data_IF_330757994419
#
_entry.id   IF_330757994419
#
_cell.length_a   1.000
_cell.length_b   1.000
_cell.length_c   1.000
_cell.angle_alpha   90.00
_cell.angle_beta   90.00
_cell.angle_gamma   90.00
#
_symmetry.space_group_name_H-M   'P 1'
#
loop_
_entity.id
_entity.type
_entity.pdbx_description
1 polymer ?
#
# COMPACT_ATOMS: atom_id res chain seq x y z
N UNK A 1 29.43 -24.08 -36.13
CA UNK A 1 31.09 -23.53 -35.41
C UNK A 1 30.88 -24.50 -33.80
N UNK A 2 31.54 -24.92 -33.34
CA UNK A 2 31.55 -26.00 -32.31
C UNK A 2 31.62 -25.39 -30.91
N UNK A 3 30.09 -25.70 -30.50
CA UNK A 3 29.63 -25.65 -28.87
C UNK A 3 30.30 -26.56 -27.71
N UNK A 4 31.77 -26.18 -27.83
CA UNK A 4 32.55 -26.51 -26.94
C UNK A 4 32.55 -25.89 -25.55
N UNK A 5 31.79 -24.77 -25.38
CA UNK A 5 32.05 -24.14 -24.08
C UNK A 5 31.06 -24.48 -23.05
N UNK A 6 29.88 -24.73 -23.54
CA UNK A 6 28.74 -25.05 -22.84
C UNK A 6 28.48 -25.89 -21.67
N UNK A 7 29.18 -27.13 -21.61
CA UNK A 7 29.39 -28.56 -20.99
C UNK A 7 29.64 -28.04 -19.41
N UNK A 8 30.64 -27.17 -19.49
CA UNK A 8 31.83 -26.85 -18.37
C UNK A 8 30.50 -25.93 -17.20
N UNK A 9 29.59 -25.02 -18.14
CA UNK A 9 29.07 -24.10 -17.59
C UNK A 9 28.04 -24.67 -16.35
N UNK A 10 27.12 -25.96 -17.25
CA UNK A 10 26.08 -26.75 -16.49
C UNK A 10 26.69 -27.10 -15.31
N UNK A 11 27.84 -27.62 -15.09
CA UNK A 11 28.29 -28.26 -13.90
C UNK A 11 28.76 -27.06 -12.67
N UNK A 12 29.55 -25.86 -13.48
CA UNK A 12 29.75 -24.86 -12.65
C UNK A 12 28.60 -24.58 -11.99
N UNK A 13 27.24 -24.49 -12.94
CA UNK A 13 26.14 -23.81 -12.49
C UNK A 13 25.08 -24.87 -11.30
N UNK A 14 25.48 -26.16 -11.55
CA UNK A 14 24.73 -27.32 -10.58
C UNK A 14 25.40 -27.24 -9.17
N UNK A 15 27.35 -26.72 -9.56
CA UNK A 15 27.74 -26.83 -8.33
C UNK A 15 27.56 -25.34 -7.42
N UNK A 16 27.45 -24.51 -8.03
CA UNK A 16 27.90 -23.11 -7.62
C UNK A 16 29.09 -22.74 -7.66
N UNK A 17 29.75 -23.69 -7.96
CA UNK A 17 31.77 -23.02 -7.98
C UNK A 17 31.96 -23.68 -9.18
N UNK A 18 33.40 -23.29 -9.82
CA UNK A 18 34.46 -24.08 -10.67
C UNK A 18 34.54 -24.95 -10.11
N UNK A 19 34.63 -26.66 -10.08
CA UNK A 19 34.90 -27.53 -10.11
C UNK A 19 36.52 -27.66 -9.64
N UNK A 20 37.30 -27.07 -10.65
CA UNK A 20 38.83 -26.83 -10.17
C UNK A 20 39.20 -26.07 -8.77
N UNK A 21 38.46 -25.08 -8.26
CA UNK A 21 38.48 -24.69 -6.88
C UNK A 21 38.01 -26.12 -5.75
N UNK A 22 37.36 -26.83 -6.05
CA UNK A 22 36.82 -27.73 -5.11
C UNK A 22 38.31 -28.76 -5.48
N UNK A 23 38.95 -28.81 -6.47
CA UNK A 23 40.01 -30.17 -6.35
C UNK A 23 41.68 -29.25 -5.78
N UNK A 24 41.88 -27.93 -6.16
CA UNK A 24 43.01 -27.22 -5.45
C UNK A 24 42.74 -27.01 -3.74
N UNK A 25 41.54 -26.83 -3.50
CA UNK A 25 40.91 -27.24 -1.71
C UNK A 25 41.34 -28.30 -1.55
N UNK A 26 40.86 -29.71 -2.20
CA UNK A 26 41.47 -30.99 -2.00
C UNK A 26 42.74 -31.30 -1.78
N UNK A 27 43.77 -31.38 -3.13
CA UNK A 27 44.86 -30.76 -2.86
C UNK A 27 45.68 -30.26 -1.74
N UNK A 28 45.48 -28.99 -1.34
CA UNK A 28 45.80 -28.33 -0.55
C UNK A 28 45.71 -29.12 1.20
N UNK A 29 44.61 -29.46 1.47
CA UNK A 29 44.17 -29.93 2.52
C UNK A 29 45.15 -32.00 2.25
N UNK A 30 45.24 -32.38 0.86
CA UNK A 30 46.38 -33.41 0.85
C UNK A 30 47.94 -33.06 1.83
N UNK A 31 48.12 -31.90 1.11
CA UNK A 31 49.44 -31.34 1.72
C UNK A 31 49.45 -31.15 2.85
N UNK A 32 48.58 -30.58 3.32
CA UNK A 32 48.45 -30.26 5.17
C UNK A 32 48.62 -31.56 5.98
N UNK A 33 47.81 -32.48 5.06
CA UNK A 33 47.52 -33.98 5.96
C UNK A 33 49.11 -34.44 5.73
N UNK A 34 49.31 -34.43 4.88
CA UNK A 34 50.66 -34.84 4.91
C UNK A 34 52.31 -34.54 5.58
N UNK A 35 52.17 -32.98 6.00
CA UNK A 35 52.91 -32.70 6.63
C UNK A 35 52.31 -32.61 8.12
N UNK A 36 51.20 -32.79 8.52
CA UNK A 36 50.35 -32.98 9.85
C UNK A 36 51.33 -34.60 10.22
N UNK A 37 51.37 -35.69 9.31
CA UNK A 37 51.73 -36.83 9.38
C UNK A 37 52.90 -36.84 9.22
N UNK A 38 53.83 -36.23 8.69
CA UNK A 38 55.29 -36.22 8.83
C UNK A 38 56.11 -35.67 10.04
N UNK A 39 55.42 -34.47 10.54
CA UNK A 39 55.18 -33.82 11.48
C UNK A 39 55.09 -34.72 12.87
N UNK A 40 53.68 -35.53 12.54
CA UNK A 40 53.49 -36.85 14.06
C UNK A 40 54.52 -37.67 13.86
N UNK A 41 55.11 -38.60 12.92
CA UNK A 41 56.43 -39.43 12.62
C UNK A 41 57.64 -38.84 13.05
N UNK A 42 57.71 -37.84 13.06
CA UNK A 42 59.16 -37.10 13.19
C UNK A 42 59.00 -37.00 15.17
N UNK A 43 58.14 -36.44 15.38
CA UNK A 43 57.87 -36.35 16.96
C UNK A 43 57.94 -38.21 17.70
N UNK A 44 57.31 -38.85 17.08
CA UNK A 44 57.44 -40.43 17.55
C UNK A 44 59.06 -40.86 17.55
N UNK A 45 59.85 -40.67 16.65
CA UNK A 45 60.56 -40.77 16.42
C UNK A 45 61.95 -40.16 17.14
N UNK A 46 61.70 -38.97 17.45
CA UNK A 46 62.39 -37.90 18.60
C UNK A 46 62.27 -39.01 19.71
N UNK A 47 60.61 -38.78 20.28
CA UNK A 47 60.36 -39.27 21.83
C UNK A 47 60.64 -40.82 21.69
N UNK A 48 61.27 -41.87 20.77
CA UNK A 48 61.46 -43.36 20.53
C UNK A 48 63.49 -42.82 20.77
N UNK A 49 64.02 -41.78 20.30
CA UNK A 49 65.66 -41.47 20.83
C UNK A 49 65.72 -41.24 22.09
N UNK A 50 64.91 -40.31 22.51
CA UNK A 50 65.04 -39.80 23.77
C UNK A 50 64.94 -40.83 24.75
N UNK A 51 63.92 -41.89 24.28
CA UNK A 51 63.81 -43.17 25.69
C UNK A 51 65.14 -44.09 25.57
N UNK A 52 65.66 -44.09 24.15
CA UNK A 52 66.77 -44.90 24.21
C UNK A 52 68.05 -44.49 24.85
N UNK A 53 67.83 -42.85 25.46
CA UNK A 53 69.07 -41.87 25.84
C UNK A 53 69.18 -42.25 26.96
N UNK A 54 67.84 -42.40 28.13
CA UNK A 54 68.10 -42.89 29.28
C UNK A 54 68.36 -44.30 29.48
N UNK A 55 68.63 -45.22 28.63
CA UNK A 55 69.10 -46.64 28.57
C UNK A 55 70.61 -46.65 28.35
N UNK A 56 70.58 -45.88 27.78
CA UNK A 56 72.62 -46.07 27.08
C UNK A 56 73.21 -45.22 26.82
N UNK A 57 73.13 -44.13 27.26
CA UNK A 57 74.25 -43.27 27.80
C UNK A 57 75.12 -42.35 26.61
N UNK A 58 74.23 -42.24 25.95
CA UNK A 58 74.64 -40.32 25.46
C UNK A 58 75.82 -40.34 24.52
N UNK A 59 76.58 -41.05 23.77
CA UNK A 59 77.69 -40.69 22.97
C UNK A 59 77.36 -41.09 21.33
N UNK A 60 76.35 -41.80 20.97
CA UNK A 60 75.44 -41.44 19.65
C UNK A 60 74.79 -41.17 18.85
N UNK A 61 74.16 -39.82 20.22
CA UNK A 61 72.69 -39.73 20.10
C UNK A 61 72.26 -38.64 18.73
N UNK A 62 73.56 -37.41 18.96
CA UNK A 62 73.57 -36.45 17.79
C UNK A 62 73.62 -36.75 16.82
N UNK A 63 74.49 -37.81 16.45
CA UNK A 63 74.38 -38.43 14.85
C UNK A 63 73.15 -39.20 14.80
N UNK A 64 72.63 -39.63 15.40
CA UNK A 64 71.17 -40.54 15.25
C UNK A 64 70.02 -39.45 14.58
N UNK A 65 69.83 -38.38 15.66
CA UNK A 65 69.04 -37.45 15.61
C UNK A 65 69.50 -36.91 13.89
N UNK A 66 70.58 -36.63 13.57
CA UNK A 66 71.38 -35.74 12.46
C UNK A 66 70.25 -36.83 11.03
N UNK A 67 70.55 -38.33 11.69
CA UNK A 67 69.99 -39.25 10.75
C UNK A 67 69.06 -39.13 10.47
N UNK A 68 67.80 -39.21 11.73
CA UNK A 68 66.44 -39.02 11.32
C UNK A 68 66.03 -38.29 10.45
N UNK A 69 66.65 -36.86 11.08
CA UNK A 69 66.24 -35.20 10.52
C UNK A 69 66.86 -35.91 9.20
N UNK A 70 67.58 -35.92 8.65
CA UNK A 70 68.27 -36.04 7.02
C UNK A 70 67.16 -37.18 6.33
N UNK A 71 67.00 -38.32 7.17
CA UNK A 71 65.84 -38.98 6.63
C UNK A 71 64.48 -38.70 6.50
N UNK A 72 64.14 -38.16 7.11
CA UNK A 72 62.59 -37.15 7.35
C UNK A 72 62.36 -36.23 6.10
N UNK A 73 63.88 -35.65 6.03
CA UNK A 73 63.56 -34.75 4.76
C UNK A 73 63.77 -35.46 3.41
N UNK A 74 64.27 -36.26 3.67
CA UNK A 74 64.46 -36.95 2.36
C UNK A 74 63.31 -37.88 2.29
N UNK A 75 62.23 -38.50 2.89
CA UNK A 75 61.09 -39.13 3.01
C UNK A 75 60.21 -38.11 2.56
N UNK A 76 60.40 -36.89 3.26
CA UNK A 76 59.44 -35.86 2.82
C UNK A 76 59.59 -35.49 1.35
N UNK A 77 60.88 -35.09 0.89
CA UNK A 77 60.84 -34.71 -0.61
C UNK A 77 59.88 -35.39 -1.69
N UNK A 78 60.59 -37.23 -1.03
CA UNK A 78 60.52 -37.76 -1.59
C UNK A 78 58.93 -37.88 -1.64
N UNK A 79 58.08 -37.94 -0.43
CA UNK A 79 56.52 -38.31 -0.77
C UNK A 79 55.48 -36.53 -1.82
N UNK A 80 56.05 -35.73 -0.94
CA UNK A 80 55.52 -35.09 -1.72
C UNK A 80 55.76 -34.51 -3.36
N UNK A 81 57.03 -35.25 -4.02
CA UNK A 81 56.94 -35.50 -5.50
C UNK A 81 55.91 -36.77 -5.82
N UNK A 82 55.75 -37.77 -5.37
CA UNK A 82 54.72 -38.52 -5.74
C UNK A 82 52.98 -38.07 -5.26
N UNK A 83 53.10 -37.22 -4.40
CA UNK A 83 51.87 -37.06 -4.10
C UNK A 83 51.57 -35.82 -4.82
N UNK A 84 52.57 -34.58 -5.28
CA UNK A 84 52.30 -33.82 -6.72
C UNK A 84 51.84 -34.57 -7.81
N UNK A 85 52.63 -35.94 -8.05
CA UNK A 85 51.95 -36.64 -9.39
C UNK A 85 50.52 -37.10 -9.21
N UNK A 86 50.37 -37.68 -7.75
CA UNK A 86 49.44 -38.17 -8.04
C UNK A 86 48.19 -37.09 -8.25
N UNK A 87 48.27 -36.46 -7.78
CA UNK A 87 47.14 -35.19 -7.32
C UNK A 87 47.04 -34.55 -8.34
N UNK A 88 48.09 -34.10 -9.32
CA UNK A 88 48.00 -33.72 -10.99
C UNK A 88 46.64 -34.95 -11.91
N UNK A 89 47.02 -36.23 -11.55
CA UNK A 89 46.70 -37.16 -11.79
C UNK A 89 45.35 -37.30 -11.86
N UNK A 90 44.76 -36.94 -9.97
CA UNK A 90 43.61 -37.22 -9.68
C UNK A 90 42.63 -36.29 -10.41
N UNK A 91 43.04 -34.96 -10.48
CA UNK A 91 42.31 -33.53 -10.80
C UNK A 91 42.05 -33.70 -12.46
N UNK A 92 43.00 -34.49 -13.42
CA UNK A 92 42.93 -34.44 -14.62
C UNK A 92 41.60 -35.35 -14.99
N UNK A 93 42.14 -36.67 -13.83
CA UNK A 93 41.14 -37.60 -14.15
C UNK A 93 39.51 -37.45 -14.02
N UNK A 94 39.79 -36.73 -11.99
CA UNK A 94 38.31 -35.86 -12.12
C UNK A 94 37.47 -34.98 -13.19
N UNK A 95 38.07 -33.66 -13.51
CA UNK A 95 37.38 -33.38 -14.82
C UNK A 95 37.50 -33.52 -15.74
N UNK A 96 37.86 -35.31 -16.40
CA UNK A 96 37.63 -35.89 -17.23
C UNK A 96 36.52 -36.64 -17.10
N UNK A 97 36.35 -36.88 -15.94
CA UNK A 97 35.20 -38.15 -15.84
C UNK A 97 33.97 -37.66 -14.67
N UNK A 98 34.41 -37.18 -13.73
CA UNK A 98 33.52 -36.68 -12.58
C UNK A 98 32.39 -35.30 -13.10
N UNK A 99 33.34 -34.35 -13.22
CA UNK A 99 32.82 -33.28 -14.16
C UNK A 99 32.93 -32.63 -15.41
N UNK A 100 31.78 -34.13 -16.23
CA UNK A 100 32.19 -34.05 -17.78
C UNK A 100 30.02 -34.54 -18.03
N UNK A 101 29.81 -33.96 -18.45
CA UNK A 101 28.05 -34.22 -18.97
C UNK A 101 28.32 -34.40 -20.36
N UNK A 102 29.74 -34.19 -20.83
CA UNK A 102 29.59 -34.55 -22.48
C UNK A 102 30.65 -35.63 -23.13
N UNK A 103 30.09 -36.73 -22.61
CA UNK A 103 30.33 -38.24 -23.35
C UNK A 103 29.14 -38.16 -24.63
N UNK A 104 29.64 -38.58 -25.88
CA UNK A 104 28.67 -38.30 -26.86
C UNK A 104 27.92 -39.08 -26.63
N UNK A 105 27.22 -40.35 -26.03
CA UNK A 105 26.79 -41.02 -25.04
C UNK A 105 25.53 -40.21 -24.18
N UNK A 106 25.96 -38.79 -23.66
CA UNK A 106 24.93 -38.35 -22.97
C UNK A 106 24.49 -36.97 -23.85
N UNK A 107 24.09 -37.21 -25.09
CA UNK A 107 22.93 -36.60 -25.07
C UNK A 107 21.58 -36.23 -24.43
N UNK A 108 21.57 -37.75 -24.00
CA UNK A 108 20.11 -37.68 -23.63
C UNK A 108 20.47 -37.39 -22.07
N UNK A 109 21.26 -37.89 -21.48
CA UNK A 109 21.57 -37.14 -19.96
C UNK A 109 21.59 -35.18 -20.29
N UNK A 110 21.91 -34.51 -20.84
CA UNK A 110 22.35 -33.19 -20.99
C UNK A 110 20.85 -33.06 -21.02
N UNK A 111 19.65 -33.33 -22.40
CA UNK A 111 18.21 -33.22 -22.40
C UNK A 111 17.75 -33.40 -20.84
N UNK A 112 18.00 -34.36 -19.78
CA UNK A 112 17.19 -34.82 -18.94
C UNK A 112 18.24 -34.39 -17.40
N UNK A 113 19.08 -33.67 -17.68
CA UNK A 113 19.60 -33.17 -16.69
C UNK A 113 19.45 -31.73 -16.83
N UNK A 114 17.83 -31.78 -16.36
CA UNK A 114 17.29 -29.91 -15.62
C UNK A 114 17.95 -29.52 -14.31
N UNK A 115 18.61 -28.70 -14.62
CA UNK A 115 18.86 -27.52 -13.15
C UNK A 115 17.64 -27.43 -12.56
N UNK A 116 17.36 -27.47 -11.12
CA UNK A 116 15.78 -26.95 -10.68
C UNK A 116 15.52 -25.38 -11.17
N UNK A 117 16.54 -24.24 -11.42
CA UNK A 117 16.21 -23.36 -11.99
C UNK A 117 16.13 -23.05 -13.61
N UNK A 118 16.04 -23.98 -14.08
CA UNK A 118 16.02 -24.42 -15.34
C UNK A 118 14.74 -25.29 -15.58
N UNK A 119 14.13 -25.36 -14.52
CA UNK A 119 12.51 -26.36 -14.33
C UNK A 119 11.47 -25.05 -14.83
N UNK A 120 10.76 -25.95 -15.93
CA UNK A 120 9.51 -24.75 -16.64
C UNK A 120 10.44 -23.71 -17.72
N UNK A 121 11.77 -23.34 -17.86
CA UNK A 121 12.57 -22.45 -18.79
C UNK A 121 12.08 -23.45 -20.24
N UNK A 122 11.02 -22.66 -20.68
CA UNK A 122 11.16 -22.81 -22.13
C UNK A 122 11.53 -21.63 -23.12
N UNK A 123 12.61 -22.14 -23.54
CA UNK A 123 13.74 -21.65 -24.63
C UNK A 123 12.66 -21.52 -26.04
N UNK A 124 11.68 -22.30 -26.08
CA UNK A 124 11.33 -22.28 -27.66
C UNK A 124 10.27 -20.73 -28.29
N UNK A 125 10.37 -20.32 -27.01
CA UNK A 125 9.12 -19.07 -27.02
C UNK A 125 9.89 -18.23 -27.95
N UNK A 126 9.29 -17.58 -28.89
CA UNK A 126 9.78 -16.66 -30.28
C UNK A 126 10.17 -15.20 -29.03
N UNK A 127 11.45 -14.17 -29.92
CA UNK A 127 11.70 -13.54 -29.33
C UNK A 127 10.82 -12.53 -29.44
N UNK A 128 10.44 -11.41 -28.71
CA UNK A 128 9.43 -10.55 -28.72
C UNK A 128 8.11 -11.10 -27.79
N UNK A 129 7.87 -12.34 -27.88
CA UNK A 129 6.57 -13.02 -27.12
C UNK A 129 6.47 -11.74 -25.56
N UNK A 130 7.91 -11.59 -25.12
CA UNK A 130 7.90 -11.31 -23.65
C UNK A 130 7.22 -9.63 -23.38
N UNK A 131 7.93 -9.47 -24.92
CA UNK A 131 7.45 -7.71 -25.18
C UNK A 131 6.20 -7.62 -25.34
N UNK A 132 5.40 -8.59 -26.05
CA UNK A 132 3.77 -8.03 -26.00
C UNK A 132 3.36 -8.74 -25.00
N UNK A 133 3.86 -9.76 -23.73
CA UNK A 133 2.95 -10.16 -22.59
C UNK A 133 3.34 -9.31 -21.41
N UNK A 134 4.37 -7.94 -21.73
CA UNK A 134 4.81 -6.97 -21.01
C UNK A 134 3.85 -5.79 -21.04
N UNK A 135 3.34 -5.09 -21.96
CA UNK A 135 2.69 -4.49 -22.90
C UNK A 135 1.01 -5.00 -22.40
N UNK A 136 0.68 -6.49 -22.56
CA UNK A 136 -0.45 -6.50 -22.18
C UNK A 136 -0.54 -6.54 -20.71
N UNK A 137 0.73 -6.73 -19.85
CA UNK A 137 0.23 -6.19 -18.43
C UNK A 137 0.22 -5.24 -18.13
N UNK A 138 1.17 -4.05 -19.11
CA UNK A 138 0.72 -2.80 -18.79
C UNK A 138 -0.61 -2.40 -18.57
N UNK A 139 -1.76 -2.76 -19.84
CA UNK A 139 -2.79 -2.45 -20.23
C UNK A 139 -4.03 -3.09 -19.63
N UNK A 140 -3.76 -3.82 -18.27
CA UNK A 140 -3.86 -4.63 -17.27
C UNK A 140 -3.94 -3.98 -16.36
N UNK A 141 -3.04 -3.27 -15.92
CA UNK A 141 -2.45 -2.44 -15.00
C UNK A 141 -3.30 -1.45 -14.54
N UNK A 142 -3.48 -0.59 -16.33
CA UNK A 142 -3.50 0.64 -16.53
C UNK A 142 -6.02 0.08 -16.26
N UNK A 143 -6.17 -1.10 -16.73
CA UNK A 143 -7.63 -1.53 -16.81
C UNK A 143 -8.01 -1.78 -14.99
N UNK A 144 -7.23 -2.22 -14.35
CA UNK A 144 -6.90 -2.15 -12.79
C UNK A 144 -7.20 -0.86 -12.30
N UNK A 145 -6.50 -0.02 -12.81
CA UNK A 145 -6.41 1.38 -12.07
C UNK A 145 -7.47 2.46 -12.10
N UNK A 146 -8.26 2.27 -13.72
CA UNK A 146 -9.39 2.37 -14.20
C UNK A 146 -10.55 1.83 -13.39
N UNK A 147 -10.81 0.50 -13.07
CA UNK A 147 -12.17 -0.32 -12.23
C UNK A 147 -11.75 0.48 -10.60
N UNK A 148 -10.44 0.58 -10.11
CA UNK A 148 -10.73 0.53 -8.92
C UNK A 148 -10.88 2.37 -8.86
N UNK A 149 -10.78 3.02 -9.33
CA UNK A 149 -11.50 4.63 -9.47
C UNK A 149 -12.61 4.64 -9.63
N UNK A 150 -12.84 3.87 -10.65
CA UNK A 150 -14.69 3.82 -10.87
C UNK A 150 -15.32 3.11 -9.71
N UNK A 151 -14.61 2.27 -8.69
CA UNK A 151 -15.28 1.12 -7.92
C UNK A 151 -15.48 2.75 -6.96
N UNK A 152 -14.48 3.84 -6.84
CA UNK A 152 -14.26 4.75 -5.55
C UNK A 152 -15.66 6.01 -6.11
N UNK A 153 -15.79 6.42 -7.32
CA UNK A 153 -16.82 6.74 -7.96
C UNK A 153 -18.26 6.44 -7.84
N UNK A 154 -18.22 4.98 -7.56
CA UNK A 154 -19.43 4.66 -7.70
C UNK A 154 -19.78 4.33 -6.51
N UNK A 155 -18.88 4.07 -5.18
CA UNK A 155 -19.38 4.27 -3.78
C UNK A 155 -19.90 5.61 -3.22
N UNK A 156 -19.06 6.30 -3.90
CA UNK A 156 -20.04 7.90 -3.19
C UNK A 156 -21.19 8.00 -4.16
N UNK A 157 -21.32 7.73 -5.43
CA UNK A 157 -22.86 8.27 -5.91
C UNK A 157 -23.52 7.17 -5.34
N UNK A 158 -23.56 6.33 -4.91
CA UNK A 158 -24.26 5.29 -3.67
C UNK A 158 -24.24 6.05 -2.71
N UNK A 159 -23.77 6.60 -2.25
CA UNK A 159 -23.88 7.48 -0.71
C UNK A 159 -24.44 8.51 -0.71
N UNK A 160 -24.44 9.20 -1.72
CA UNK A 160 -24.86 10.28 -2.52
C UNK A 160 -26.53 10.32 -2.55
N UNK A 161 -26.90 8.76 -3.53
CA UNK A 161 -28.20 8.91 -3.50
C UNK A 161 -28.86 7.91 -2.32
N UNK A 162 -28.19 7.58 -1.48
CA UNK A 162 -28.93 7.33 -0.17
C UNK A 162 -29.25 8.32 0.79
N UNK A 163 -28.46 9.37 0.54
CA UNK A 163 -28.93 10.40 1.51
C UNK A 163 -30.08 11.10 0.80
N UNK A 164 -30.18 11.37 -0.35
CA UNK A 164 -31.59 12.04 -1.53
C UNK A 164 -32.92 11.48 -1.38
N UNK A 165 -32.40 9.67 -1.08
CA UNK A 165 -33.55 8.67 -0.72
C UNK A 165 -34.23 9.55 0.40
N UNK A 166 -33.46 9.62 1.37
CA UNK A 166 -33.62 9.63 3.07
C UNK A 166 -34.29 10.94 2.54
N UNK A 167 -33.94 11.74 2.18
CA UNK A 167 -34.61 13.44 2.45
C UNK A 167 -35.68 13.64 1.75
N UNK A 168 -35.83 12.76 0.23
CA UNK A 168 -37.40 12.34 -0.32
C UNK A 168 -38.49 11.45 0.33
N UNK A 169 -37.71 10.41 1.04
CA UNK A 169 -38.35 9.82 2.20
C UNK A 169 -39.05 10.41 3.28
N UNK A 170 -38.41 11.52 3.98
CA UNK A 170 -38.70 12.37 4.87
C UNK A 170 -39.68 13.88 4.69
N UNK A 171 -39.36 14.17 3.29
CA UNK A 171 -40.23 15.32 2.31
C UNK A 171 -41.64 14.48 2.45
N UNK A 172 -42.02 13.17 2.02
CA UNK A 172 -42.91 12.13 1.80
C UNK A 172 -43.95 12.30 3.32
N UNK A 173 -42.60 11.73 4.50
CA UNK A 173 -43.13 11.95 5.53
C UNK A 173 -44.10 13.53 5.72
N UNK A 174 -43.62 14.13 5.54
CA UNK A 174 -43.95 15.75 6.20
C UNK A 174 -45.12 15.76 5.37
N UNK A 175 -44.92 15.52 3.87
CA UNK A 175 -46.27 15.77 3.45
C UNK A 175 -47.60 14.42 3.67
N UNK A 176 -47.30 13.63 3.99
CA UNK A 176 -48.06 12.24 4.54
C UNK A 176 -49.51 12.67 4.88
N UNK A 177 -49.56 14.13 5.74
CA UNK A 177 -50.26 14.75 6.89
C UNK A 177 -51.37 15.04 5.66
N UNK A 178 -50.98 15.57 4.52
CA UNK A 178 -51.82 16.23 3.63
C UNK A 178 -52.96 15.46 2.72
N UNK A 179 -51.95 13.59 3.01
CA UNK A 179 -52.78 12.72 2.54
C UNK A 179 -54.08 12.42 3.26
N UNK A 180 -54.15 12.16 4.31
CA UNK A 180 -55.12 12.56 5.03
C UNK A 180 -56.01 13.56 5.02
N UNK A 181 -55.58 14.55 4.79
CA UNK A 181 -56.84 16.18 4.40
C UNK A 181 -57.34 15.62 2.74
N UNK A 182 -56.95 15.55 2.25
CA UNK A 182 -57.29 14.99 0.61
C UNK A 182 -58.31 13.86 1.17
N UNK A 183 -58.29 12.62 2.11
CA UNK A 183 -59.42 12.01 2.35
C UNK A 183 -60.42 12.19 3.57
N UNK A 184 -60.60 13.73 3.79
CA UNK A 184 -61.28 14.76 4.70
C UNK A 184 -62.61 15.04 3.67
N UNK A 185 -63.71 14.24 4.03
CA UNK A 185 -64.74 15.29 3.08
C UNK A 185 -65.29 16.79 3.27
N UNK A 186 -64.40 17.24 4.09
CA UNK A 186 -64.81 18.74 3.98
C UNK A 186 -64.36 19.52 3.90
N UNK A 187 -62.96 18.91 2.98
CA UNK A 187 -62.11 20.23 2.18
C UNK A 187 -62.89 20.59 0.90
N UNK A 188 -64.13 19.96 0.42
CA UNK A 188 -64.90 20.34 -0.94
C UNK A 188 -65.34 21.68 -0.27
N UNK A 189 -65.66 21.83 0.76
CA UNK A 189 -66.64 23.01 1.47
C UNK A 189 -64.75 24.12 1.69
N UNK A 190 -63.79 23.94 1.63
CA UNK A 190 -62.62 24.98 2.30
C UNK A 190 -63.23 26.21 1.05
N UNK A 191 -62.86 25.76 -0.66
CA UNK A 191 -63.34 27.26 -1.00
C UNK A 191 -63.72 28.01 -1.15
N UNK A 192 -65.05 27.59 -0.43
CA UNK A 192 -66.31 28.33 -0.08
C UNK A 192 -66.31 29.16 1.18
N UNK A 193 -65.37 28.57 1.81
CA UNK A 193 -65.05 29.14 3.23
C UNK A 193 -64.14 30.18 3.69
N UNK A 194 -63.35 30.25 2.08
CA UNK A 194 -62.26 31.12 1.71
C UNK A 194 -62.73 32.01 0.93
N UNK A 195 -63.49 31.52 -0.11
CA UNK A 195 -64.48 32.87 -0.45
C UNK A 195 -65.72 33.81 0.42
N UNK A 196 -65.84 33.35 1.57
CA UNK A 196 -66.77 33.95 1.88
C UNK A 196 -65.88 34.66 3.27
N UNK A 197 -64.90 34.35 3.87
CA UNK A 197 -63.55 35.25 4.08
C UNK A 197 -63.35 36.22 3.51
N UNK A 198 -62.79 36.15 2.54
CA UNK A 198 -62.69 37.19 0.82
C UNK A 198 -63.39 38.00 0.49
N UNK A 199 -64.73 37.91 0.71
CA UNK A 199 -65.99 38.85 0.80
C UNK A 199 -66.13 39.87 2.03
N UNK A 200 -65.90 38.89 3.31
CA UNK A 200 -66.15 39.31 4.60
C UNK A 200 -64.69 40.39 4.67
N UNK A 201 -63.54 40.25 3.82
CA UNK A 201 -62.35 40.89 3.58
C UNK A 201 -63.16 42.14 2.97
N UNK A 202 -63.16 41.52 1.88
CA UNK A 202 -63.76 43.09 0.57
C UNK A 202 -64.33 44.20 1.57
N UNK A 203 -65.34 43.50 2.69
CA UNK A 203 -66.38 44.34 3.26
C UNK A 203 -65.84 45.43 4.46
N UNK A 204 -64.65 45.32 4.64
CA UNK A 204 -63.70 45.09 5.95
C UNK A 204 -62.95 46.66 4.91
N UNK A 205 -63.01 47.75 5.71
CA UNK A 205 -62.51 48.83 5.42
C UNK A 205 -60.54 49.10 5.23
N UNK A 206 -60.09 49.03 3.90
CA UNK A 206 -59.02 49.09 3.48
C UNK A 206 -58.23 49.26 4.84
N UNK A 207 -57.36 48.86 5.19
CA UNK A 207 -56.16 48.83 6.23
C UNK A 207 -54.83 50.13 6.30
N UNK A 208 -54.71 50.32 4.71
CA UNK A 208 -54.37 51.01 4.42
C UNK A 208 -54.63 52.65 4.94
N UNK A 209 -55.97 52.89 4.98
CA UNK A 209 -56.82 53.89 5.54
C UNK A 209 -56.65 54.18 6.95
N UNK A 210 -56.73 53.45 7.44
CA UNK A 210 -56.16 53.09 8.96
C UNK A 210 -54.34 53.11 9.02
N UNK A 211 -53.68 52.72 8.27
CA UNK A 211 -52.23 53.02 8.23
C UNK A 211 -51.87 54.85 8.26
N UNK A 212 -52.66 54.97 7.14
CA UNK A 212 -51.80 56.41 6.24
C UNK A 212 -52.66 57.43 7.80
N UNK A 213 -54.02 57.26 8.47
CA UNK A 213 -54.13 57.77 9.92
C UNK A 213 -53.31 57.98 10.91
N UNK A 214 -52.88 56.82 10.87
CA UNK A 214 -51.54 56.36 11.39
C UNK A 214 -50.35 57.11 12.22
N UNK A 215 -49.80 56.90 10.82
CA UNK A 215 -48.40 56.78 10.34
C UNK A 215 -48.75 58.75 10.22
N UNK A 216 -49.17 59.81 9.79
CA UNK A 216 -49.34 60.93 10.17
C UNK A 216 -49.54 61.55 11.29
N UNK A 217 -49.84 60.73 12.32
CA UNK A 217 -49.90 61.13 13.84
C UNK A 217 -48.37 60.77 14.93
N UNK A 218 -47.67 59.85 13.81
CA UNK A 218 -46.80 59.49 15.08
C UNK A 218 -45.54 59.59 13.99
N UNK A 219 -44.28 60.32 14.57
CA UNK A 219 -43.04 60.36 14.07
C UNK A 219 -42.40 58.84 14.35
N UNK A 220 -42.66 57.40 14.18
CA UNK A 220 -42.66 56.35 14.44
C UNK A 220 -41.04 55.73 13.15
N UNK A 221 -40.61 54.46 13.92
CA UNK A 221 -39.14 54.57 12.97
C UNK A 221 -39.48 54.12 11.96
N UNK A 222 -37.79 54.10 11.11
CA UNK A 222 -38.42 53.76 9.41
C UNK A 222 -38.58 52.51 8.75
N UNK A 223 -39.24 52.58 8.09
CA UNK A 223 -40.44 51.60 7.28
C UNK A 223 -39.04 50.21 7.35
N UNK A 224 -37.94 49.94 7.48
CA UNK A 224 -37.54 48.61 6.91
C UNK A 224 -37.51 47.66 7.99
N UNK A 225 -38.38 48.35 9.59
CA UNK A 225 -37.98 47.93 10.94
C UNK A 225 -39.64 47.67 11.07
N UNK A 226 -40.64 48.33 10.24
CA UNK A 226 -42.04 47.88 10.80
C UNK A 226 -42.66 46.53 9.94
N UNK A 227 -41.75 45.81 8.76
CA UNK A 227 -42.26 44.86 8.48
C UNK A 227 -41.32 44.07 7.48
N UNK A 228 -41.21 42.88 7.40
CA UNK A 228 -40.24 41.85 6.69
C UNK A 228 -40.81 42.31 4.73
N UNK A 229 -41.48 42.64 4.47
CA UNK A 229 -41.19 43.38 3.40
C UNK A 229 -40.55 44.54 3.03
N UNK A 230 -40.79 45.64 3.91
CA UNK A 230 -39.80 46.66 4.00
C UNK A 230 -38.28 46.68 4.28
N UNK A 231 -38.19 45.50 5.00
CA UNK A 231 -36.52 44.69 5.45
C UNK A 231 -35.99 43.97 3.90
N UNK A 232 -36.49 43.38 2.77
CA UNK A 232 -36.77 43.13 1.59
C UNK A 232 -36.07 44.11 0.91
N UNK A 233 -37.08 45.26 0.87
CA UNK A 233 -36.79 46.40 -0.15
C UNK A 233 -35.78 47.24 0.11
N UNK A 234 -35.35 47.50 1.95
CA UNK A 234 -34.39 47.45 1.81
C UNK A 234 -32.93 46.62 1.39
N UNK A 235 -33.07 45.53 1.76
CA UNK A 235 -31.83 44.74 1.48
C UNK A 235 -31.59 45.11 -0.20
N UNK A 236 -32.39 44.92 -0.99
CA UNK A 236 -32.73 45.22 -2.31
C UNK A 236 -31.84 46.16 -2.74
N UNK A 237 -32.34 47.58 -2.34
CA UNK A 237 -32.24 48.69 -2.34
C UNK A 237 -30.54 49.10 -1.74
N UNK A 238 -29.55 48.40 -1.02
CA UNK A 238 -28.53 48.47 -0.82
C UNK A 238 -27.68 47.51 -1.30
N UNK A 239 -28.18 46.25 -1.92
CA UNK A 239 -27.16 45.58 -3.26
C UNK A 239 -27.35 46.74 -4.21
N UNK A 240 -28.07 47.38 -4.53
CA UNK A 240 -28.52 48.07 -5.80
C UNK A 240 -27.39 49.37 -5.80
N UNK A 241 -27.58 49.70 -4.54
CA UNK A 241 -27.07 50.92 -4.28
C UNK A 241 -25.11 50.78 -4.21
N UNK A 242 -24.58 49.32 -3.69
CA UNK A 242 -23.50 48.55 -3.90
C UNK A 242 -23.30 48.53 -5.36
N UNK A 243 -24.10 48.03 -6.16
CA UNK A 243 -23.66 47.31 -7.53
C UNK A 243 -23.33 48.45 -8.22
N UNK A 244 -24.53 50.07 -7.94
CA UNK A 244 -24.03 51.25 -8.58
C UNK A 244 -22.84 52.15 -8.02
N UNK A 245 -22.07 51.26 -6.76
CA UNK A 245 -20.95 52.04 -6.68
C UNK A 245 -19.63 51.22 -7.05
N UNK A 246 -19.73 50.46 -7.92
CA UNK A 246 -18.85 50.02 -8.48
C UNK A 246 -17.50 49.07 -7.30
N UNK A 247 -18.10 48.31 -6.22
CA UNK A 247 -17.47 47.88 -5.59
C UNK A 247 -17.10 46.48 -5.74
N UNK A 248 -15.92 46.02 -6.28
CA UNK A 248 -15.67 44.62 -7.35
C UNK A 248 -14.92 43.74 -5.97
N UNK A 249 -15.68 43.17 -5.26
CA UNK A 249 -16.00 42.54 -3.99
C UNK A 249 -16.87 41.61 -3.42
N UNK A 250 -17.33 40.71 -4.03
CA UNK A 250 -18.08 39.29 -3.35
C UNK A 250 -18.83 38.54 -4.52
N UNK A 251 -18.20 37.46 -4.81
CA UNK A 251 -18.57 36.70 -5.51
C UNK A 251 -20.14 35.96 -5.30
N UNK A 252 -21.06 36.22 -6.22
CA UNK A 252 -22.04 36.04 -6.11
C UNK A 252 -22.68 34.69 -4.96
N UNK A 253 -21.93 33.73 -5.57
CA UNK A 253 -21.98 32.11 -5.08
C UNK A 253 -21.63 32.51 -3.51
N UNK A 254 -21.25 32.27 -3.18
CA UNK A 254 -20.33 32.82 -1.96
C UNK A 254 -21.50 33.48 -0.99
N UNK A 255 -22.43 34.32 -1.28
CA UNK A 255 -23.02 34.89 -0.40
C UNK A 255 -24.78 34.14 -0.65
N UNK A 256 -25.06 33.92 -1.75
CA UNK A 256 -26.05 32.65 -1.98
C UNK A 256 -25.93 31.33 -1.01
N UNK A 257 -24.84 31.04 -1.37
CA UNK A 257 -24.88 29.81 -0.30
C UNK A 257 -24.90 29.80 1.43
N UNK A 258 -24.74 31.20 1.94
CA UNK A 258 -24.41 31.63 3.56
C UNK A 258 -25.82 32.05 3.42
N UNK A 259 -26.83 32.36 2.52
CA UNK A 259 -28.23 32.42 2.76
C UNK A 259 -28.80 31.11 2.67
N UNK A 260 -28.26 30.03 2.00
CA UNK A 260 -28.97 28.96 1.98
C UNK A 260 -29.11 28.30 3.72
N UNK A 261 -27.40 28.42 3.81
CA UNK A 261 -27.01 27.92 5.01
C UNK A 261 -27.83 28.11 6.33
N UNK A 262 -28.34 29.74 6.40
CA UNK A 262 -29.52 30.16 7.78
C UNK A 262 -30.86 29.91 7.80
N UNK A 263 -31.16 29.53 7.01
CA UNK A 263 -32.76 29.11 6.47
C UNK A 263 -33.89 28.61 6.84
N UNK A 264 -33.42 27.34 7.22
CA UNK A 264 -34.52 26.14 7.05
C UNK A 264 -34.11 25.26 8.04
N UNK A 265 -33.58 24.83 8.90
CA UNK A 265 -34.12 23.72 9.97
C UNK A 265 -33.14 24.08 11.48
N UNK A 266 -32.49 25.10 11.73
CA UNK A 266 -31.98 25.29 13.14
C UNK A 266 -32.67 26.28 13.77
N UNK A 267 -32.87 27.56 13.24
CA UNK A 267 -33.68 28.27 13.47
C UNK A 267 -35.36 28.30 13.80
N UNK A 268 -36.28 27.81 12.89
CA UNK A 268 -37.09 26.70 13.63
C UNK A 268 -37.12 26.00 14.68
N UNK A 269 -35.65 24.65 14.65
CA UNK A 269 -35.50 24.42 16.16
C UNK A 269 -35.47 24.76 17.41
N UNK A 270 -34.69 25.99 17.12
CA UNK A 270 -35.01 26.99 18.27
C UNK A 270 -35.72 27.93 18.59
N UNK A 271 -36.81 28.41 17.77
CA UNK A 271 -38.03 29.16 17.66
C UNK A 271 -38.74 27.61 18.82
N UNK A 272 -39.21 26.37 18.43
CA UNK A 272 -39.76 25.14 18.73
C UNK A 272 -39.37 24.83 20.52
N UNK A 273 -37.71 25.29 20.42
CA UNK A 273 -37.08 24.87 21.70
C UNK A 273 -37.56 26.15 22.49
N UNK A 274 -37.69 27.31 22.16
CA UNK A 274 -38.72 28.28 23.02
C UNK A 274 -39.69 28.46 23.18
N UNK A 275 -40.27 27.82 22.23
CA UNK A 275 -41.73 27.51 22.65
C UNK A 275 -42.77 26.77 23.68
N UNK A 276 -41.63 25.52 23.85
CA UNK A 276 -42.24 24.81 24.61
C UNK A 276 -41.52 24.34 25.86
N UNK A 277 -41.64 25.52 26.14
CA UNK A 277 -40.99 25.06 28.35
C UNK A 277 -40.62 26.00 28.79
N UNK A 278 -41.98 26.32 29.72
CA UNK A 278 -41.87 26.91 31.08
C UNK A 278 -42.91 25.81 32.12
N UNK A 279 -42.31 25.06 32.35
CA UNK A 279 -42.79 24.85 33.92
C UNK A 279 -41.65 24.15 34.42
N UNK A 280 -41.36 25.23 35.52
CA UNK A 280 -40.23 25.01 36.52
C UNK A 280 -40.49 24.01 37.46
N UNK A 281 -39.63 23.40 37.58
CA UNK A 281 -39.24 22.42 38.70
C UNK A 281 -38.49 22.38 38.90
N UNK A 282 -36.78 23.02 39.58
CA UNK A 282 -37.23 23.17 40.85
C UNK A 282 -36.31 21.98 41.62
N UNK A 283 -35.23 22.01 42.02
CA UNK A 283 -34.66 21.34 43.10
C UNK A 283 -32.88 20.83 42.80
N UNK A 284 -31.88 20.97 43.37
CA UNK A 284 -30.78 20.26 44.16
C UNK A 284 -29.81 19.43 43.05
N UNK A 285 -28.59 19.61 43.04
CA UNK A 285 -27.28 19.08 43.25
C UNK A 285 -25.78 19.27 43.19
N UNK A 286 -25.06 19.96 43.22
CA UNK A 286 -23.92 20.08 44.47
C UNK A 286 -23.30 18.91 43.18
N UNK A 287 -21.85 18.94 43.07
CA UNK A 287 -20.47 18.73 43.22
C UNK A 287 -19.98 17.58 42.10
N UNK A 288 -19.04 17.26 41.83
CA UNK A 288 -17.89 16.87 40.97
C UNK A 288 -17.80 16.66 39.25
#
# INVERSE_FOLDING_TARGET
>A
MTSSAAPGRLVTELLGFPPELLLDDMINVMHDTIDQALNAVFALLIAWVEHKEQQNGGRREDELRLEIDQGIIAFQTLLEAHVDIAADNFEVWALRNIFVLDKDDNERVQRHVVTPHHAGLDLDTPPGTESMQWAELDVLRRKIQNQRRLRVLLKAGVAASAVEAERSRRRLQQLSFLQYLIDDPNLDKLPENIHKLHATLHTLPSTEQTLQTAQQLSGGPRAWEASKAGYVQWAVNKVLERTRAGDEGLDVDTALERARKVASAQEVRAAVERLGGRVETGDDRMDE
#
